data_IF_728204380334
#
_entry.id   IF_728204380334
#
_cell.length_a   1.000
_cell.length_b   1.000
_cell.length_c   1.000
_cell.angle_alpha   90.00
_cell.angle_beta   90.00
_cell.angle_gamma   90.00
#
_symmetry.space_group_name_H-M   'P 1'
#
loop_
_entity.id
_entity.type
_entity.pdbx_description
1 polymer ?
#
# COMPACT_ATOMS: atom_id res chain seq x y z
N UNK A 1 28.24 10.50 -19.46
CA UNK A 1 28.69 9.90 -20.55
C UNK A 1 27.52 9.65 -21.36
N UNK A 2 27.57 10.53 -22.58
CA UNK A 2 25.81 10.34 -23.44
C UNK A 2 25.24 9.70 -23.00
N UNK A 3 23.90 10.49 -23.33
CA UNK A 3 22.90 10.24 -23.40
C UNK A 3 22.66 10.43 -24.74
N UNK A 4 22.33 8.73 -25.45
CA UNK A 4 21.80 8.97 -26.91
C UNK A 4 20.53 9.33 -27.19
N UNK A 5 20.73 10.68 -27.44
CA UNK A 5 18.97 11.38 -28.54
C UNK A 5 18.65 10.36 -29.39
N UNK A 6 17.80 9.56 -28.86
CA UNK A 6 16.53 9.26 -29.55
C UNK A 6 15.43 9.89 -29.50
N UNK A 7 15.42 11.09 -30.22
CA UNK A 7 14.51 12.28 -29.93
C UNK A 7 13.17 11.34 -30.54
N UNK A 8 12.06 11.16 -29.81
CA UNK A 8 10.69 10.80 -29.36
C UNK A 8 10.36 12.52 -30.84
N UNK A 9 9.60 11.62 -31.83
CA UNK A 9 9.14 12.88 -32.96
C UNK A 9 8.02 12.92 -32.59
N UNK A 10 7.01 12.68 -31.40
CA UNK A 10 5.47 13.09 -31.09
C UNK A 10 5.71 14.35 -29.58
N UNK A 11 6.92 14.18 -28.92
CA UNK A 11 7.06 14.38 -27.76
C UNK A 11 5.51 14.24 -26.64
N UNK A 12 5.37 12.78 -27.08
CA UNK A 12 4.47 11.75 -25.97
C UNK A 12 4.84 11.24 -24.64
N UNK A 13 5.97 11.24 -24.57
CA UNK A 13 6.76 10.94 -23.52
C UNK A 13 6.28 12.32 -22.76
N UNK A 14 6.86 13.25 -23.07
CA UNK A 14 6.93 14.90 -22.54
C UNK A 14 5.47 15.20 -22.19
N UNK A 15 4.40 14.63 -22.88
CA UNK A 15 2.72 15.00 -22.60
C UNK A 15 2.76 14.47 -21.44
N UNK A 16 3.32 12.77 -21.23
CA UNK A 16 3.12 12.32 -20.27
C UNK A 16 3.18 12.51 -18.73
N UNK A 17 4.90 12.61 -19.03
CA UNK A 17 5.49 13.02 -17.64
C UNK A 17 4.91 14.60 -17.44
N UNK A 18 4.44 15.88 -17.97
CA UNK A 18 3.20 16.64 -18.05
C UNK A 18 2.23 16.85 -17.48
N UNK A 19 1.48 14.83 -17.37
CA UNK A 19 0.29 14.57 -17.23
C UNK A 19 -0.89 14.84 -18.09
N UNK A 20 -0.29 15.52 -19.15
CA UNK A 20 -1.49 16.38 -20.46
C UNK A 20 -1.81 15.04 -21.11
N UNK A 21 -1.73 13.70 -21.18
CA UNK A 21 -2.27 12.62 -21.73
C UNK A 21 -1.80 11.50 -20.82
N UNK A 22 -3.31 10.68 -20.68
CA UNK A 22 -3.24 9.34 -19.96
C UNK A 22 -2.32 8.66 -20.73
N UNK A 23 -0.97 7.32 -19.89
CA UNK A 23 -1.03 6.83 -20.57
C UNK A 23 -1.70 5.45 -20.13
N UNK A 24 -1.90 4.47 -21.21
CA UNK A 24 -2.92 3.26 -21.74
C UNK A 24 -1.22 2.45 -21.54
N UNK A 25 -2.14 0.77 -21.11
CA UNK A 25 -1.31 -0.56 -21.21
C UNK A 25 -1.20 -0.50 -22.84
N UNK A 26 -2.00 -0.46 -23.90
CA UNK A 26 -1.14 -0.50 -25.18
C UNK A 26 -0.90 0.85 -25.91
N UNK A 27 -0.38 2.34 -25.04
CA UNK A 27 0.49 2.84 -25.85
C UNK A 27 1.93 2.64 -24.70
N UNK A 28 1.98 1.99 -23.66
CA UNK A 28 3.22 1.71 -23.12
C UNK A 28 3.82 -0.10 -23.59
N UNK A 29 2.90 -0.91 -24.05
CA UNK A 29 3.22 -1.80 -24.83
C UNK A 29 4.18 -1.64 -26.06
N UNK A 30 3.44 -0.62 -26.94
CA UNK A 30 3.94 -0.38 -28.03
C UNK A 30 5.64 0.45 -27.44
N UNK A 31 5.70 1.37 -26.71
CA UNK A 31 6.76 1.83 -26.06
C UNK A 31 7.61 0.91 -25.58
N UNK A 32 7.38 -0.31 -25.07
CA UNK A 32 8.46 -1.17 -24.48
C UNK A 32 9.20 -2.12 -25.52
N UNK A 33 8.04 -2.17 -27.02
CA UNK A 33 9.29 -3.04 -27.80
C UNK A 33 10.17 -1.88 -28.49
N UNK A 34 10.18 -0.84 -28.42
CA UNK A 34 11.22 0.26 -28.69
C UNK A 34 11.59 0.94 -27.80
N UNK A 35 11.82 0.77 -26.31
CA UNK A 35 13.13 1.04 -25.49
C UNK A 35 13.19 0.04 -24.20
N UNK A 36 13.72 -0.62 -24.27
CA UNK A 36 14.72 -1.47 -22.97
C UNK A 36 13.69 -0.88 -21.53
N UNK A 37 13.22 -1.42 -20.44
CA UNK A 37 13.22 -1.30 -19.02
C UNK A 37 12.87 -0.26 -18.68
N UNK A 38 11.91 0.73 -18.75
CA UNK A 38 11.48 1.88 -17.69
C UNK A 38 9.92 1.38 -17.75
N UNK A 39 9.06 0.74 -17.87
CA UNK A 39 7.85 0.98 -18.25
C UNK A 39 7.11 -0.79 -16.89
N UNK A 40 7.74 -0.70 -15.76
CA UNK A 40 7.46 -2.29 -15.51
C UNK A 40 6.58 -1.87 -14.15
N UNK A 41 6.11 -0.48 -14.06
CA UNK A 41 5.38 0.30 -13.07
C UNK A 41 3.74 -0.10 -13.37
N UNK A 42 3.81 0.27 -14.69
CA UNK A 42 2.14 -0.41 -15.43
C UNK A 42 1.46 -1.96 -15.43
N UNK A 43 2.82 -2.63 -14.91
CA UNK A 43 2.75 -4.23 -14.67
C UNK A 43 2.10 -4.21 -13.11
N UNK A 44 2.43 -3.44 -12.27
CA UNK A 44 1.56 -3.99 -11.12
C UNK A 44 0.22 -3.32 -11.29
N UNK A 45 -0.11 -4.03 -10.46
CA UNK A 45 -1.80 -3.88 -10.30
C UNK A 45 -2.56 -3.13 -9.17
N UNK A 46 -1.74 -2.48 -8.88
CA UNK A 46 -1.90 -1.72 -7.86
C UNK A 46 -2.93 -0.08 -8.40
N UNK A 47 -3.15 -0.03 -9.64
CA UNK A 47 -4.13 0.66 -10.46
C UNK A 47 -5.43 0.00 -10.16
N UNK A 48 -5.95 -0.92 -10.80
CA UNK A 48 -6.51 -1.88 -10.96
C UNK A 48 -7.08 -2.18 -8.96
N UNK A 49 -6.26 -2.58 -7.93
CA UNK A 49 -6.54 -2.55 -6.74
C UNK A 49 -7.56 -0.87 -6.00
N UNK A 50 -6.94 0.17 -6.43
CA UNK A 50 -7.26 1.71 -6.49
C UNK A 50 -8.59 2.09 -6.64
N UNK A 51 -8.87 1.65 -7.95
CA UNK A 51 -10.27 1.31 -8.91
C UNK A 51 -11.11 1.44 -7.71
N UNK A 52 -12.54 2.01 -8.11
CA UNK A 52 -13.73 2.03 -6.48
C UNK A 52 -14.58 1.12 -7.65
N UNK A 53 -14.54 0.26 -8.87
CA UNK A 53 -15.50 -0.50 -9.63
C UNK A 53 -15.12 -1.85 -9.54
N UNK A 54 -13.68 -2.63 -9.26
CA UNK A 54 -13.12 -3.63 -8.42
C UNK A 54 -14.23 -4.82 -8.58
N UNK A 55 -14.39 -5.89 -9.82
CA UNK A 55 -15.02 -6.89 -9.83
C UNK A 55 -14.79 -7.92 -9.00
N UNK A 56 -15.69 -8.93 -7.91
CA UNK A 56 -15.34 -9.67 -7.34
C UNK A 56 -13.95 -10.87 -8.11
N UNK A 57 -14.42 -11.27 -8.92
CA UNK A 57 -13.81 -12.63 -10.25
C UNK A 57 -12.52 -11.64 -10.77
N UNK A 58 -12.27 -10.41 -10.82
CA UNK A 58 -11.12 -9.68 -11.32
C UNK A 58 -10.11 -9.42 -9.73
N UNK A 59 -10.71 -9.93 -9.17
CA UNK A 59 -10.10 -9.83 -7.63
C UNK A 59 -9.49 -10.97 -7.50
N UNK A 60 -10.09 -12.11 -7.53
CA UNK A 60 -10.08 -13.58 -7.33
C UNK A 60 -8.82 -14.10 -8.25
N UNK A 61 -9.38 -13.91 -9.62
CA UNK A 61 -7.93 -13.37 -10.36
C UNK A 61 -6.98 -13.29 -10.10
N UNK A 62 -6.39 -11.97 -9.74
CA UNK A 62 -5.63 -11.11 -9.30
C UNK A 62 -4.66 -12.13 -8.14
N UNK A 63 -5.66 -12.45 -6.63
CA UNK A 63 -5.10 -12.93 -5.84
C UNK A 63 -3.90 -14.43 -6.23
N UNK A 64 -5.50 -15.04 -7.16
CA UNK A 64 -4.23 -16.45 -7.82
C UNK A 64 -3.06 -16.38 -8.20
N UNK A 65 -2.92 -14.95 -9.06
CA UNK A 65 -1.12 -14.63 -9.66
C UNK A 65 -0.20 -14.77 -8.87
N UNK A 66 -0.42 -14.11 -7.94
CA UNK A 66 0.37 -13.86 -6.65
C UNK A 66 0.31 -14.93 -5.04
N UNK A 67 -0.70 -16.19 -5.42
CA UNK A 67 -0.96 -17.42 -4.68
C UNK A 67 -0.03 -18.61 -5.47
N UNK A 68 0.54 -19.64 -5.06
CA UNK A 68 1.18 -20.48 -4.84
C UNK A 68 0.44 -21.62 -4.33
N UNK A 69 0.22 -22.88 -5.22
CA UNK A 69 -0.38 -24.15 -4.15
C UNK A 69 0.77 -24.86 -3.64
N UNK A 70 0.82 -25.44 -2.81
CA UNK A 70 1.77 -26.20 -1.63
C UNK A 70 0.92 -27.19 -0.86
N UNK A 71 2.06 -27.93 -0.38
CA UNK A 71 1.29 -29.20 0.27
C UNK A 71 0.69 -28.00 1.82
N UNK A 72 0.60 -27.47 2.23
CA UNK A 72 0.18 -26.22 3.09
C UNK A 72 -0.77 -25.48 2.74
N UNK A 73 -1.20 -25.60 1.51
CA UNK A 73 -2.63 -24.97 0.72
C UNK A 73 -1.97 -23.76 0.14
N UNK A 74 -2.46 -22.21 0.08
CA UNK A 74 -1.78 -21.19 -0.90
C UNK A 74 -0.99 -20.63 -0.49
N UNK A 75 -0.20 -20.38 -0.50
CA UNK A 75 1.21 -18.99 0.14
C UNK A 75 1.54 -17.91 -0.99
N UNK A 76 1.70 -16.79 -0.62
CA UNK A 76 2.00 -15.69 -1.02
C UNK A 76 3.00 -15.62 -1.96
N UNK A 77 3.37 -15.34 -3.12
CA UNK A 77 4.51 -15.54 -4.17
C UNK A 77 4.41 -14.06 -4.89
N UNK A 78 5.74 -13.49 -4.90
CA UNK A 78 5.65 -12.13 -5.36
C UNK A 78 7.16 -12.34 -6.08
N UNK A 79 6.96 -11.17 -7.59
CA UNK A 79 8.56 -11.66 -8.14
C UNK A 79 10.00 -11.38 -7.42
N UNK A 80 9.58 -10.42 -6.88
CA UNK A 80 11.00 -9.78 -6.17
C UNK A 80 10.89 -10.84 -5.20
N UNK A 81 10.75 -11.53 -4.21
CA UNK A 81 11.01 -12.41 -3.40
C UNK A 81 11.55 -13.26 -3.36
N UNK A 82 11.40 -13.92 -5.23
CA UNK A 82 12.75 -14.99 -5.56
C UNK A 82 14.13 -14.65 -6.22
N UNK A 83 14.79 -13.32 -5.61
CA UNK A 83 15.89 -12.84 -6.24
C UNK A 83 16.54 -13.06 -4.90
N UNK A 84 16.37 -12.82 -3.40
CA UNK A 84 16.82 -12.97 -1.90
C UNK A 84 17.46 -14.25 -2.08
N UNK A 85 18.54 -14.53 -1.85
CA UNK A 85 19.36 -15.48 -1.50
C UNK A 85 18.79 -16.48 0.20
N UNK A 86 19.13 -17.80 -0.43
CA UNK A 86 18.27 -18.45 0.49
C UNK A 86 18.47 -18.39 1.95
N UNK A 87 19.17 -17.88 2.30
CA UNK A 87 19.82 -17.68 3.92
C UNK A 87 18.84 -16.37 4.31
N UNK A 88 18.43 -15.50 3.93
CA UNK A 88 17.14 -14.48 4.05
C UNK A 88 16.24 -14.79 4.21
N UNK A 89 15.57 -15.95 3.37
CA UNK A 89 14.43 -16.20 3.08
C UNK A 89 13.20 -17.72 4.02
N UNK A 90 14.59 -18.10 4.97
CA UNK A 90 14.01 -19.04 5.62
C UNK A 90 12.91 -18.10 7.04
N UNK A 91 12.90 -16.75 7.17
CA UNK A 91 12.45 -16.21 8.05
C UNK A 91 11.49 -15.23 7.21
N UNK A 92 10.80 -15.36 6.15
CA UNK A 92 9.76 -14.60 5.71
C UNK A 92 8.80 -15.82 4.72
N UNK A 93 8.82 -16.54 4.41
CA UNK A 93 7.29 -17.56 4.37
C UNK A 93 6.18 -16.89 5.20
N UNK A 94 5.35 -16.12 4.27
CA UNK A 94 3.96 -15.67 4.70
C UNK A 94 3.21 -17.00 4.89
N UNK A 95 3.08 -17.96 5.94
CA UNK A 95 2.54 -18.91 5.93
C UNK A 95 1.59 -19.22 5.76
N UNK A 96 0.25 -18.53 6.09
CA UNK A 96 -0.78 -17.83 6.18
C UNK A 96 -1.38 -16.82 4.57
N UNK A 97 -2.54 -17.18 3.79
CA UNK A 97 -3.01 -16.35 2.95
C UNK A 97 -3.14 -15.22 3.75
N UNK A 98 -3.80 -15.30 5.23
CA UNK A 98 -4.78 -14.22 5.49
C UNK A 98 -3.43 -13.03 6.63
N UNK A 99 -2.29 -13.26 6.50
CA UNK A 99 -1.24 -13.17 7.60
C UNK A 99 -0.65 -11.14 6.77
N UNK A 100 -1.28 -10.38 7.46
CA UNK A 100 -1.15 -9.07 6.99
C UNK A 100 0.20 -8.86 7.52
N UNK A 101 0.47 -9.04 8.87
CA UNK A 101 1.30 -8.44 9.47
C UNK A 101 2.74 -8.82 8.63
N UNK A 102 3.00 -10.01 8.31
CA UNK A 102 3.99 -10.85 7.39
C UNK A 102 4.16 -9.84 5.83
N UNK A 103 2.79 -9.68 5.12
CA UNK A 103 2.48 -8.72 3.98
C UNK A 103 3.57 -7.50 4.73
N UNK A 104 2.87 -6.73 5.69
CA UNK A 104 3.67 -5.47 6.09
C UNK A 104 4.76 -5.31 6.34
N UNK A 105 5.91 -6.54 6.63
CA UNK A 105 6.90 -6.65 7.05
C UNK A 105 7.66 -6.85 5.61
N UNK A 106 7.52 -7.83 4.84
CA UNK A 106 7.94 -7.64 3.53
C UNK A 106 8.16 -6.01 2.60
N UNK A 107 7.31 -5.58 3.21
CA UNK A 107 7.26 -4.27 2.79
C UNK A 107 7.40 -3.81 1.27
N UNK A 108 8.04 -2.04 0.61
CA UNK A 108 8.07 -1.79 -0.24
C UNK A 108 6.52 -1.80 -1.23
N UNK A 109 6.81 -2.15 -2.69
CA UNK A 109 5.08 -2.47 -3.28
C UNK A 109 4.79 -3.65 -3.17
N UNK A 110 4.98 -4.68 -3.09
CA UNK A 110 4.69 -5.99 -3.14
C UNK A 110 3.92 -6.51 -1.55
N UNK A 111 4.59 -6.03 -0.10
CA UNK A 111 3.71 -5.95 0.92
C UNK A 111 2.28 -5.36 0.78
N UNK A 112 2.91 -3.70 0.52
CA UNK A 112 1.64 -2.98 0.17
C UNK A 112 0.32 -3.65 -0.60
N UNK A 113 0.47 -4.03 -1.90
CA UNK A 113 -0.18 -5.11 -2.86
C UNK A 113 -0.64 -6.35 -1.96
N UNK A 114 -0.01 -6.91 -1.41
CA UNK A 114 -0.74 -7.97 -0.97
C UNK A 114 -2.05 -7.68 0.16
N UNK A 115 -1.44 -6.62 0.79
CA UNK A 115 -2.08 -6.06 1.91
C UNK A 115 -3.60 -5.53 1.17
N UNK A 116 -3.49 -4.56 0.53
CA UNK A 116 -4.64 -3.61 -0.54
C UNK A 116 -5.39 -5.48 -0.91
N UNK A 117 -4.99 -6.36 -1.02
CA UNK A 117 -5.95 -7.33 -2.15
C UNK A 117 -6.64 -7.59 -0.74
N UNK A 118 -6.08 -8.04 0.47
CA UNK A 118 -7.00 -8.71 1.32
C UNK A 118 -8.09 -7.60 2.13
N UNK A 119 -7.31 -6.12 1.96
CA UNK A 119 -8.49 -4.89 2.48
C UNK A 119 -9.81 -5.29 1.14
N UNK A 120 -9.31 -4.96 0.28
CA UNK A 120 -10.62 -5.22 -1.17
C UNK A 120 -11.40 -6.64 -1.28
N UNK A 121 -10.74 -7.61 -0.81
CA UNK A 121 -11.17 -8.99 -0.81
C UNK A 121 -12.36 -8.86 0.18
N UNK A 122 -12.04 -7.85 1.70
CA UNK A 122 -12.87 -8.00 2.90
C UNK A 122 -14.19 -6.66 2.42
N UNK A 123 -13.72 -6.03 2.09
CA UNK A 123 -14.94 -4.74 1.67
C UNK A 123 -15.96 -5.52 0.73
N UNK A 124 -15.61 -6.49 -0.64
CA UNK A 124 -16.10 -7.40 -1.35
C UNK A 124 -16.83 -8.45 -0.67
N UNK A 125 -16.30 -9.23 0.35
CA UNK A 125 -16.81 -10.24 1.16
C UNK A 125 -17.74 -9.33 2.15
N UNK A 126 -17.92 -8.18 2.37
CA UNK A 126 -18.77 -7.50 3.76
C UNK A 126 -17.97 -7.24 4.96
N UNK A 127 -16.97 -8.03 5.20
CA UNK A 127 -16.24 -8.35 6.30
C UNK A 127 -16.04 -6.95 7.15
N UNK A 128 -16.80 -6.66 8.10
CA UNK A 128 -16.32 -5.29 8.23
C UNK A 128 -15.47 -5.03 9.41
N UNK A 129 -15.29 -6.03 10.01
CA UNK A 129 -14.08 -6.38 10.89
C UNK A 129 -12.79 -6.76 10.59
N UNK A 130 -12.78 -7.29 9.65
CA UNK A 130 -11.69 -8.01 9.09
C UNK A 130 -11.00 -6.72 8.25
N UNK A 131 -12.06 -6.00 7.52
CA UNK A 131 -11.34 -4.68 6.72
C UNK A 131 -11.05 -4.06 7.65
N UNK A 132 -11.60 -3.75 8.55
CA UNK A 132 -11.22 -2.27 9.98
C UNK A 132 -9.59 -3.05 10.06
N UNK A 133 -9.34 -4.04 10.19
CA UNK A 133 -7.78 -4.37 11.18
C UNK A 133 -6.76 -4.24 9.61
N UNK A 134 -6.98 -5.05 8.38
CA UNK A 134 -6.36 -4.88 7.39
C UNK A 134 -6.02 -3.55 7.04
N UNK A 135 -7.28 -2.41 7.36
CA UNK A 135 -7.13 -1.20 6.97
C UNK A 135 -5.87 -0.36 7.96
N UNK A 136 -5.45 -0.75 8.94
CA UNK A 136 -4.47 -0.28 9.31
C UNK A 136 -2.97 -0.83 9.51
N UNK A 137 -2.98 -2.01 9.01
CA UNK A 137 -1.77 -2.48 8.15
C UNK A 137 -1.49 -1.91 6.95
N UNK A 138 -2.83 -1.66 5.94
CA UNK A 138 -2.80 -0.82 4.69
C UNK A 138 -2.06 0.57 5.07
N UNK A 139 -2.41 1.14 6.23
CA UNK A 139 -1.95 2.59 6.71
C UNK A 139 -0.44 2.11 7.03
N UNK A 140 0.24 1.36 7.84
CA UNK A 140 1.59 0.59 7.97
C UNK A 140 2.13 0.57 6.85
N UNK A 141 1.97 -0.23 5.98
CA UNK A 141 2.59 -0.68 4.71
C UNK A 141 2.46 0.94 3.78
N UNK A 142 2.00 1.43 3.63
CA UNK A 142 1.92 2.48 2.97
C UNK A 142 2.87 3.54 2.27
N UNK A 143 3.55 4.03 3.84
CA UNK A 143 4.69 4.57 3.56
C UNK A 143 5.71 4.08 2.50
N UNK A 144 5.85 2.42 2.83
CA UNK A 144 7.25 1.79 2.24
C UNK A 144 6.78 1.98 0.79
N UNK A 145 5.43 1.46 0.72
CA UNK A 145 5.27 1.40 -0.97
C UNK A 145 5.55 2.61 -1.48
N UNK A 146 5.20 3.92 -1.03
CA UNK A 146 5.32 5.44 -1.56
C UNK A 146 6.36 6.00 -1.64
N UNK A 147 7.80 5.07 -0.54
CA UNK A 147 9.03 5.33 -1.31
C UNK A 147 9.90 4.80 -2.36
N UNK A 148 9.12 4.12 -2.67
CA UNK A 148 9.58 3.60 -4.13
C UNK A 148 9.83 5.00 -4.96
N UNK A 149 10.80 5.07 -6.08
CA UNK A 149 10.58 5.85 -7.05
C UNK A 149 9.36 6.76 -7.72
N UNK A 150 9.19 5.69 -8.61
CA UNK A 150 7.44 6.06 -8.84
C UNK A 150 6.56 6.40 -8.31
N UNK A 151 6.26 6.64 -6.86
CA UNK A 151 5.29 6.78 -6.27
C UNK A 151 5.71 7.81 -5.38
N UNK A 152 6.91 8.32 -4.91
CA UNK A 152 6.95 8.87 -4.11
C UNK A 152 6.75 10.51 -4.73
N UNK A 153 6.49 10.91 -5.41
CA UNK A 153 6.72 12.73 -6.34
C UNK A 153 5.04 12.70 -6.06
N UNK A 154 3.81 11.41 -6.25
CA UNK A 154 2.39 11.56 -6.20
C UNK A 154 1.92 10.53 -5.29
N UNK A 155 2.08 10.62 -4.34
CA UNK A 155 2.02 9.85 -2.96
C UNK A 155 0.45 10.02 -2.51
N UNK A 156 0.43 11.78 -2.54
CA UNK A 156 -0.84 12.20 -2.17
C UNK A 156 -2.07 11.75 -3.00
N UNK A 157 -1.90 11.16 -4.34
CA UNK A 157 -2.46 10.86 -5.09
C UNK A 157 -3.31 9.31 -4.70
N UNK A 158 -2.35 8.58 -4.64
CA UNK A 158 -2.43 7.42 -4.14
C UNK A 158 -3.18 7.29 -2.34
N UNK A 159 -2.99 8.35 -1.70
CA UNK A 159 -3.46 8.26 -0.50
C UNK A 159 -4.87 8.81 -0.22
N UNK A 160 -5.39 9.68 -1.35
CA UNK A 160 -6.20 9.87 -1.75
C UNK A 160 -7.73 8.69 -1.97
N UNK A 161 -6.31 8.25 -3.02
CA UNK A 161 -7.57 6.76 -3.55
C UNK A 161 -7.54 5.62 -2.34
N UNK A 162 -6.71 5.09 -1.83
CA UNK A 162 -6.69 4.26 -0.24
C UNK A 162 -8.23 5.17 0.34
N UNK A 163 -7.96 6.36 1.05
CA UNK A 163 -9.45 6.68 1.75
C UNK A 163 -9.93 5.96 1.26
N UNK A 164 -10.63 6.53 -0.32
CA UNK A 164 -11.48 6.03 -1.39
C UNK A 164 -12.06 4.93 -0.80
N UNK A 165 -11.00 3.92 -0.89
CA UNK A 165 -11.74 2.58 -0.03
C UNK A 165 -11.90 2.90 1.66
N UNK A 166 -11.26 2.83 2.07
CA UNK A 166 -11.41 3.37 3.42
C UNK A 166 -12.94 3.56 4.28
N UNK A 167 -13.38 4.72 3.58
CA UNK A 167 -14.23 5.14 3.75
C UNK A 167 -15.50 5.03 3.02
N UNK A 168 -15.91 3.57 2.43
CA UNK A 168 -16.34 2.62 1.84
C UNK A 168 -17.79 2.14 3.20
N UNK A 169 -16.85 1.77 3.63
CA UNK A 169 -16.85 0.78 5.18
C UNK A 169 -17.17 1.71 6.22
N UNK A 170 -18.43 1.76 6.47
CA UNK A 170 -18.46 2.78 8.09
C UNK A 170 -17.86 2.17 9.10
N UNK A 171 -17.29 0.94 9.36
CA UNK A 171 -16.89 0.90 10.73
C UNK A 171 -15.50 1.03 10.89
N UNK A 172 -15.08 1.10 9.84
CA UNK A 172 -13.61 1.09 9.37
C UNK A 172 -13.01 2.79 9.68
N UNK A 173 -14.19 3.74 8.76
CA UNK A 173 -13.96 4.69 8.43
C UNK A 173 -14.57 5.61 10.00
N UNK A 174 -15.14 5.34 10.86
CA UNK A 174 -15.50 5.97 11.71
C UNK A 174 -14.59 5.83 12.82
N UNK A 175 -13.49 4.52 12.62
CA UNK A 175 -12.53 4.20 14.18
C UNK A 175 -11.37 3.93 13.49
N UNK A 176 -11.03 4.40 12.87
CA UNK A 176 -9.95 4.80 12.12
C UNK A 176 -9.46 6.09 11.48
N UNK A 177 -8.33 7.00 12.23
CA UNK A 177 -7.87 8.20 11.18
C UNK A 177 -6.68 8.45 10.82
N UNK A 178 -6.38 8.30 9.77
CA UNK A 178 -5.07 8.36 9.25
C UNK A 178 -4.35 10.12 9.32
N UNK A 179 -3.06 9.59 10.33
CA UNK A 179 -2.20 10.98 10.22
C UNK A 179 -1.16 10.93 9.18
N UNK A 180 -1.43 12.35 8.04
CA UNK A 180 -1.25 12.01 7.13
C UNK A 180 0.80 12.73 7.56
N UNK A 181 0.45 13.30 8.75
CA UNK A 181 2.06 14.01 8.77
C UNK A 181 3.04 12.76 9.22
N UNK A 182 2.70 11.94 9.71
CA UNK A 182 3.13 10.89 10.40
C UNK A 182 3.52 10.03 8.73
N UNK A 183 2.50 9.68 8.14
CA UNK A 183 2.83 9.42 6.39
C UNK A 183 3.50 9.90 5.73
N UNK A 184 3.71 11.13 5.78
CA UNK A 184 4.90 12.24 5.09
C UNK A 184 5.87 12.01 5.93
N UNK A 185 6.17 11.90 7.25
CA UNK A 185 7.28 11.83 7.82
C UNK A 185 8.44 10.47 7.34
N UNK A 186 7.17 9.21 6.96
CA UNK A 186 7.86 7.99 7.21
C UNK A 186 8.28 8.00 5.25
N UNK A 187 7.45 8.66 4.66
CA UNK A 187 7.88 8.51 3.03
C UNK A 187 8.66 9.07 2.80
N UNK A 188 9.47 10.36 3.69
CA UNK A 188 10.48 11.20 3.37
C UNK A 188 12.00 10.92 4.56
N UNK A 189 11.52 9.69 5.32
CA UNK A 189 12.95 9.54 6.01
C UNK A 189 13.89 9.07 5.63
N UNK A 190 15.01 8.75 5.86
CA UNK A 190 16.37 8.23 5.63
C UNK A 190 16.49 6.80 5.01
N UNK A 191 15.68 5.75 6.53
CA UNK A 191 15.94 4.51 6.69
C UNK A 191 13.81 4.34 7.34
N UNK A 192 13.63 3.68 6.74
CA UNK A 192 12.04 3.27 7.20
C UNK A 192 11.96 1.41 7.20
N UNK A 193 12.43 0.95 8.14
CA UNK A 193 11.77 -0.49 7.93
C UNK A 193 11.44 -1.09 8.26
N UNK A 194 10.54 -1.88 7.13
CA UNK A 194 9.17 -2.26 7.56
C UNK A 194 9.61 -3.85 8.49
N UNK A 195 10.69 -4.67 8.17
CA UNK A 195 10.79 -5.72 9.01
C UNK A 195 10.89 -5.44 10.55
N UNK A 196 10.55 -6.54 11.29
CA UNK A 196 10.87 -6.22 12.53
C UNK A 196 12.20 -6.33 13.04
N UNK A 197 13.27 -7.78 12.54
CA UNK A 197 14.30 -7.36 12.78
C UNK A 197 15.48 -6.19 12.79
N UNK A 198 15.13 -5.66 11.96
CA UNK A 198 15.62 -4.35 11.43
C UNK A 198 15.42 -3.02 12.55
N UNK A 199 14.45 -2.98 13.31
CA UNK A 199 13.81 -2.38 14.01
C UNK A 199 14.92 -1.64 15.45
N UNK A 200 15.10 -0.65 16.29
CA UNK A 200 15.73 -0.11 17.21
C UNK A 200 15.03 -0.83 18.57
N UNK A 201 16.08 -0.96 18.98
CA UNK A 201 15.82 -1.81 20.52
C UNK A 201 15.62 -1.10 21.62
N UNK A 202 14.83 -0.97 22.59
CA UNK A 202 14.81 -0.13 23.46
C UNK A 202 15.81 -0.47 24.35
N UNK A 203 16.64 0.47 25.17
CA UNK A 203 17.50 0.40 26.11
C UNK A 203 17.25 -0.13 27.35
N UNK A 204 15.90 0.05 27.85
CA UNK A 204 15.28 -0.62 29.27
C UNK A 204 14.82 -2.04 29.07
N UNK A 205 14.07 -2.32 27.89
CA UNK A 205 14.06 -3.86 28.14
C UNK A 205 14.45 -5.17 26.67
N UNK A 206 14.72 -4.51 25.86
CA UNK A 206 15.51 -4.79 24.55
C UNK A 206 14.46 -5.77 23.79
N UNK A 207 13.21 -4.85 23.83
CA UNK A 207 12.09 -5.37 22.61
C UNK A 207 12.73 -3.99 21.46
N UNK A 208 11.90 -4.63 20.46
CA UNK A 208 11.92 -3.85 19.23
C UNK A 208 10.82 -2.88 19.35
N UNK A 209 11.94 -1.90 19.36
CA UNK A 209 10.56 -0.26 19.10
C UNK A 209 9.82 -0.17 17.79
N UNK A 210 8.14 -0.63 17.82
CA UNK A 210 7.44 -0.22 16.64
C UNK A 210 7.55 1.29 15.96
N UNK A 211 7.63 1.17 14.55
CA UNK A 211 7.35 2.49 14.36
C UNK A 211 6.11 3.00 14.28
N UNK A 212 6.49 4.79 14.48
CA UNK A 212 4.84 5.27 14.99
C UNK A 212 3.78 4.84 14.33
N UNK A 213 2.69 4.63 14.55
CA UNK A 213 1.74 4.23 13.95
C UNK A 213 1.01 5.29 12.96
N UNK A 214 1.03 5.48 11.71
CA UNK A 214 0.45 5.93 10.79
C UNK A 214 -0.93 6.53 10.49
N UNK A 215 -1.72 6.05 11.87
CA UNK A 215 -3.38 6.16 12.15
C UNK A 215 -3.39 6.21 13.36
N UNK A 216 -4.75 6.82 13.94
CA UNK A 216 -4.67 6.84 15.52
C UNK A 216 -6.28 6.00 15.62
N UNK A 217 -6.55 5.19 16.59
CA UNK A 217 -7.75 4.85 16.69
C UNK A 217 -8.81 6.02 17.55
N UNK A 218 -10.29 5.54 17.20
CA UNK A 218 -11.18 6.40 17.93
C UNK A 218 -11.20 6.19 19.27
N UNK A 219 -10.72 6.59 20.02
CA UNK A 219 -11.12 6.72 21.44
C UNK A 219 -12.58 6.74 21.89
N UNK A 220 -13.27 5.67 22.09
CA UNK A 220 -14.40 6.50 23.07
C UNK A 220 -14.15 6.76 23.92
N UNK A 221 -14.83 8.17 24.57
CA UNK A 221 -14.58 9.01 25.54
C UNK A 221 -14.92 7.95 26.51
N UNK A 222 -13.61 8.08 27.46
CA UNK A 222 -13.34 7.49 28.93
C UNK A 222 -14.92 7.94 29.50
N UNK A 223 -15.46 7.02 30.16
CA UNK A 223 -16.39 7.40 30.78
C UNK A 223 -16.41 7.97 32.32
N UNK A 224 -15.19 9.18 32.50
CA UNK A 224 -15.34 9.97 32.99
C UNK A 224 -16.74 10.63 32.68
N UNK A 225 -17.29 10.57 33.67
CA UNK A 225 -18.88 11.02 33.59
C UNK A 225 -18.70 12.45 34.56
N UNK A 226 -17.85 13.88 33.65
CA UNK A 226 -18.01 15.09 34.39
C UNK A 226 -18.88 15.53 32.89
N UNK A 227 -19.83 15.97 33.30
CA UNK A 227 -21.12 16.23 32.51
C UNK A 227 -20.08 18.04 32.57
N UNK A 228 -19.75 18.27 30.76
CA UNK A 228 -19.96 19.55 30.04
C UNK A 228 -20.14 19.17 28.65
N UNK A 229 -21.36 19.50 28.02
CA UNK A 229 -21.91 19.65 26.84
C UNK A 229 -20.65 20.37 25.91
N UNK A 230 -19.86 19.36 25.25
CA UNK A 230 -18.95 19.52 24.29
C UNK A 230 -20.08 19.49 22.60
N UNK A 231 -21.02 20.00 22.25
CA UNK A 231 -21.30 19.93 20.70
C UNK A 231 -20.21 19.68 19.87
N UNK A 232 -20.85 18.41 18.84
CA UNK A 232 -19.55 18.20 17.75
C UNK A 232 -20.10 19.55 16.78
N UNK A 233 -18.73 20.02 16.42
CA UNK A 233 -18.24 21.07 15.59
C UNK A 233 -17.78 20.07 14.57
N UNK A 234 -18.68 19.74 13.40
CA UNK A 234 -17.76 19.20 12.06
C UNK A 234 -17.98 20.42 11.43
N UNK A 235 -16.58 21.17 11.13
CA UNK A 235 -16.60 22.30 10.28
C UNK A 235 -15.84 21.39 9.04
N UNK A 236 -17.16 21.81 8.02
CA UNK A 236 -16.29 21.14 6.89
C UNK A 236 -15.53 22.60 6.10
N UNK A 237 -14.51 22.40 5.73
CA UNK A 237 -13.48 22.98 5.23
C UNK A 237 -12.29 22.30 3.82
N UNK A 238 -13.18 22.15 2.94
CA UNK A 238 -12.68 21.88 1.89
C UNK A 238 -13.73 22.76 0.63
N UNK A 239 -13.30 24.18 -0.02
CA UNK A 239 -13.68 24.37 -1.19
C UNK A 239 -12.41 24.70 -1.97
#
# INVERSE_FOLDING_TARGET
>A
MFFGEERESTGTVLRWLKGKQTVTESTVKNFNNTQSNNLNVFQFPIFQLLEPNLKKTELFALIKQYQKSTSLGYLWSFPHTEQFPLNEYANYIICSPEDSDALFQLGGVHGFLGVLMLVRLAEITKDSTKHFLLMQDAYRAFPAFCRNKYFKKRWIEFFKLLQGIHYRVYTSALTIAPRIEIIQKQINAKHHPTIRHKWPRSSTNFRFIEPEKPFELASLPSRSCTSKTALFKYETQFF
#
